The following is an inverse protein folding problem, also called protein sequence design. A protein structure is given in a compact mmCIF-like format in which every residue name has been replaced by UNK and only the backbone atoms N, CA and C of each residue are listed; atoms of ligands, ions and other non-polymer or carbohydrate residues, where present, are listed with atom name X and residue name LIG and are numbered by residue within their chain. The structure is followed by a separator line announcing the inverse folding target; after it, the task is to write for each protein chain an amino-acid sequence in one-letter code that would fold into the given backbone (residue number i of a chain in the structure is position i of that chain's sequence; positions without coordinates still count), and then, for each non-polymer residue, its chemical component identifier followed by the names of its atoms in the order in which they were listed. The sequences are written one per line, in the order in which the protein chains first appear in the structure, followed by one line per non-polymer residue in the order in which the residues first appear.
data_IF_305615904529
#
_entry.id   IF_305615904529
#
_cell.length_a   1.000
_cell.length_b   1.000
_cell.length_c   1.000
_cell.angle_alpha   90.00
_cell.angle_beta   90.00
_cell.angle_gamma   90.00
#
_symmetry.space_group_name_H-M   'P 1'
#
loop_
_entity.id
_entity.type
_entity.pdbx_description
1 polymer ?
#
# COMPACT_ATOMS: atom_id res chain seq x y z
N UNK A 1 2.88 -9.17 18.96
CA UNK A 1 2.06 -8.46 17.76
C UNK A 1 2.32 -8.43 16.59
N UNK A 2 2.70 -9.60 15.42
CA UNK A 2 3.89 -9.68 14.21
C UNK A 2 2.99 -8.97 13.04
N UNK A 3 1.76 -8.71 12.93
CA UNK A 3 1.43 -8.01 11.77
C UNK A 3 -0.07 -7.87 12.21
N UNK A 4 -0.57 -6.53 12.10
CA UNK A 4 -1.91 -6.44 11.94
C UNK A 4 -2.47 -5.69 10.55
N UNK A 5 -3.98 -6.39 10.83
CA UNK A 5 -4.42 -6.17 9.27
C UNK A 5 -5.74 -5.35 9.88
N UNK A 6 -6.03 -4.60 8.87
CA UNK A 6 -7.19 -3.54 8.78
C UNK A 6 -7.71 -3.00 7.54
N UNK A 7 -8.89 -3.13 7.54
CA UNK A 7 -9.73 -3.18 6.45
C UNK A 7 -10.63 -1.89 6.15
N UNK A 8 -10.29 -0.88 5.22
CA UNK A 8 -10.54 0.27 5.22
C UNK A 8 -11.53 0.13 3.63
N UNK A 9 -12.17 1.15 3.61
CA UNK A 9 -13.45 1.43 2.34
C UNK A 9 -13.07 3.21 1.84
N UNK A 10 -12.69 3.28 0.30
CA UNK A 10 -12.46 4.33 0.59
C UNK A 10 -13.78 4.57 -0.85
N UNK A 11 -14.34 5.43 -0.36
CA UNK A 11 -15.57 5.90 -1.80
C UNK A 11 -15.14 7.29 -2.87
N UNK A 12 -15.67 7.28 -3.95
CA UNK A 12 -15.82 8.86 -4.93
C UNK A 12 -13.80 8.73 -5.12
N UNK A 13 -13.35 6.99 -5.04
CA UNK A 13 -12.08 6.95 -6.03
C UNK A 13 -12.29 7.24 -7.43
N UNK A 14 -13.01 7.17 -8.63
CA UNK A 14 -13.25 7.29 -9.46
C UNK A 14 -14.34 8.52 -10.05
N UNK A 15 -13.82 9.36 -10.91
CA UNK A 15 -14.45 10.75 -10.75
C UNK A 15 -15.79 10.40 -12.40
N UNK A 16 -15.14 9.09 -12.65
CA UNK A 16 -16.23 8.96 -13.84
C UNK A 16 -17.49 7.49 -13.25
N UNK A 17 -17.29 7.17 -11.93
CA UNK A 17 -17.86 6.52 -10.74
C UNK A 17 -18.08 7.10 -9.68
N UNK A 18 -18.58 7.87 -9.00
CA UNK A 18 -18.81 8.71 -8.27
C UNK A 18 -19.30 7.37 -6.91
N UNK A 19 -20.30 6.63 -6.86
CA UNK A 19 -20.92 5.09 -6.42
C UNK A 19 -19.44 3.90 -6.41
N UNK A 20 -18.56 4.01 -6.90
CA UNK A 20 -17.19 3.02 -6.65
C UNK A 20 -16.80 3.12 -5.44
N UNK A 21 -16.87 1.81 -4.41
CA UNK A 21 -16.13 1.69 -3.50
C UNK A 21 -14.63 0.91 -3.61
N UNK A 22 -13.98 1.32 -3.06
CA UNK A 22 -12.39 0.65 -3.18
C UNK A 22 -12.12 -0.03 -1.99
N UNK A 23 -12.40 -0.90 -1.47
CA UNK A 23 -12.13 -1.98 -0.22
C UNK A 23 -10.23 -2.30 0.00
N UNK A 24 -9.93 -1.74 0.72
CA UNK A 24 -8.40 -1.93 0.56
C UNK A 24 -8.07 -2.68 2.21
N UNK A 25 -6.70 -3.35 1.98
CA UNK A 25 -6.69 -4.11 2.85
C UNK A 25 -5.40 -4.04 3.44
N UNK A 26 -4.67 -3.49 4.77
CA UNK A 26 -3.90 -2.93 4.78
C UNK A 26 -3.03 -3.72 5.65
N UNK A 27 -1.54 -4.03 5.87
CA UNK A 27 -0.89 -5.23 6.87
C UNK A 27 0.16 -4.02 6.90
N UNK A 28 0.22 -4.06 8.43
CA UNK A 28 1.05 -3.65 9.21
C UNK A 28 2.26 -4.91 9.51
N UNK A 29 3.37 -4.53 9.21
CA UNK A 29 4.46 -5.91 9.47
C UNK A 29 5.19 -4.45 10.71
N UNK A 30 5.84 -5.91 11.28
CA UNK A 30 6.84 -5.30 12.39
C UNK A 30 7.92 -5.06 11.09
N UNK A 31 8.49 -3.58 11.80
CA UNK A 31 10.38 -3.24 11.10
C UNK A 31 11.39 -4.19 11.56
N UNK A 32 11.38 -4.80 12.76
CA UNK A 32 12.11 -5.83 13.21
C UNK A 32 12.65 -7.04 12.40
N UNK A 33 14.02 -7.10 12.13
CA UNK A 33 14.75 -8.03 11.54
C UNK A 33 14.19 -9.26 11.75
N UNK A 34 14.42 -9.96 12.57
CA UNK A 34 14.14 -11.16 13.26
C UNK A 34 12.81 -11.29 12.36
N UNK A 35 11.54 -10.59 12.11
CA UNK A 35 10.55 -11.35 11.49
C UNK A 35 10.31 -10.86 9.93
N UNK A 36 11.51 -10.82 9.56
CA UNK A 36 11.21 -11.09 7.75
C UNK A 36 11.10 -11.87 7.03
N UNK A 37 11.22 -13.11 7.58
CA UNK A 37 10.19 -13.78 6.33
C UNK A 37 8.96 -14.23 6.74
N UNK A 38 8.37 -13.44 7.58
CA UNK A 38 6.92 -13.38 8.31
C UNK A 38 5.98 -12.07 7.16
N UNK A 39 7.02 -11.24 6.85
CA UNK A 39 6.87 -9.98 6.20
C UNK A 39 6.64 -10.20 4.70
N UNK A 40 7.70 -10.83 4.48
CA UNK A 40 8.39 -11.35 3.25
C UNK A 40 6.97 -12.12 2.61
N UNK A 41 5.81 -12.92 3.22
CA UNK A 41 4.98 -13.68 2.69
C UNK A 41 3.49 -12.64 2.86
N UNK A 42 3.69 -11.33 3.36
CA UNK A 42 2.68 -10.44 3.11
C UNK A 42 2.83 -10.01 1.98
N UNK A 43 3.98 -9.41 1.19
CA UNK A 43 4.11 -8.53 0.49
C UNK A 43 3.75 -9.20 -0.93
N UNK A 44 3.97 -10.63 -0.50
CA UNK A 44 3.51 -11.80 -2.43
C UNK A 44 1.99 -11.28 -2.55
N UNK A 45 1.39 -10.76 -3.91
CA UNK A 45 0.54 -10.38 -4.24
C UNK A 45 -0.25 -8.89 -3.59
N UNK A 46 0.36 -8.20 -3.35
CA UNK A 46 -0.05 -6.83 -2.58
C UNK A 46 0.21 -5.74 -3.78
N UNK A 47 -1.09 -5.30 -3.92
CA UNK A 47 -0.70 -3.48 -5.16
C UNK A 47 -0.12 -2.64 -4.86
N UNK A 48 0.43 -2.70 -3.02
CA UNK A 48 1.43 -1.78 -3.03
C UNK A 48 2.16 -1.50 -1.89
N UNK A 49 2.89 -0.84 -1.43
CA UNK A 49 3.67 -0.99 -0.16
C UNK A 49 3.85 0.77 0.15
N UNK A 50 4.09 1.29 1.48
CA UNK A 50 5.20 1.78 2.16
C UNK A 50 5.98 1.39 2.56
N UNK A 51 7.61 2.19 2.35
CA UNK A 51 8.56 2.34 2.76
C UNK A 51 8.25 3.56 3.58
N UNK A 52 8.51 3.50 4.94
CA UNK A 52 8.67 4.53 6.08
C UNK A 52 9.86 4.45 6.50
N UNK A 53 10.20 5.96 6.98
CA UNK A 53 11.66 6.18 7.48
C UNK A 53 11.27 7.45 8.40
N UNK A 54 12.01 7.06 9.40
CA UNK A 54 11.76 8.59 10.19
C UNK A 54 13.06 9.52 10.51
N UNK A 55 12.67 10.77 9.94
CA UNK A 55 13.18 12.04 9.31
C UNK A 55 14.29 12.48 10.39
N UNK A 56 14.06 12.26 11.58
CA UNK A 56 14.90 12.53 12.74
C UNK A 56 16.04 11.10 13.10
N UNK A 57 15.94 9.93 12.31
CA UNK A 57 16.99 9.15 11.96
C UNK A 57 17.01 8.33 10.78
N UNK A 58 18.83 8.55 10.47
CA UNK A 58 19.64 8.09 9.57
C UNK A 58 19.75 7.09 9.58
N UNK A 59 19.67 6.07 10.22
CA UNK A 59 19.65 4.70 9.94
C UNK A 59 18.21 3.98 9.52
N UNK A 60 17.48 4.48 10.10
CA UNK A 60 15.94 4.17 9.51
C UNK A 60 16.01 4.45 7.81
N UNK A 61 17.04 5.57 7.59
CA UNK A 61 16.52 5.64 6.08
C UNK A 61 17.85 4.56 5.25
N UNK A 62 18.79 4.47 6.14
CA UNK A 62 19.72 3.65 4.89
C UNK A 62 19.00 1.97 5.08
N UNK A 63 18.47 2.05 6.13
CA UNK A 63 18.05 0.47 6.11
C UNK A 63 16.74 0.21 5.10
N UNK A 64 16.22 1.12 4.29
CA UNK A 64 15.14 1.49 3.02
C UNK A 64 15.82 0.40 1.98
N UNK A 65 17.09 0.33 1.60
CA UNK A 65 17.71 -0.35 0.43
C UNK A 65 17.43 -2.00 0.60
N UNK A 66 17.56 -2.13 1.72
CA UNK A 66 17.49 -3.80 1.90
C UNK A 66 15.72 -4.04 2.03
N UNK A 67 14.90 -2.98 2.66
CA UNK A 67 13.26 -3.04 2.46
C UNK A 67 12.70 -2.84 0.75
N UNK A 68 13.45 -2.21 0.55
CA UNK A 68 13.08 -2.47 -1.30
C UNK A 68 13.40 -3.29 -1.88
N UNK A 69 14.64 -3.73 -1.70
CA UNK A 69 14.93 -5.34 -2.45
C UNK A 69 14.35 -6.27 -1.69
N UNK A 70 14.14 -6.08 -0.53
CA UNK A 70 12.84 -7.25 -0.11
C UNK A 70 11.32 -7.21 -0.85
N UNK A 71 10.93 -6.36 -1.12
CA UNK A 71 9.79 -5.91 -1.72
C UNK A 71 9.57 -5.91 -2.99
N UNK A 72 10.76 -5.75 -3.82
CA UNK A 72 11.33 -5.93 -5.28
C UNK A 72 11.08 -7.59 -5.48
N UNK A 73 12.20 -8.10 -4.54
CA UNK A 73 12.52 -9.96 -4.89
C UNK A 73 10.95 -10.80 -4.18
N UNK A 74 9.61 -10.05 -3.25
CA UNK A 74 8.59 -10.41 -3.02
C UNK A 74 7.31 -9.90 -3.78
N UNK A 75 7.09 -9.08 -4.31
CA UNK A 75 5.95 -8.42 -5.30
C UNK A 75 6.45 -8.54 -6.51
N UNK A 76 4.76 -8.18 -7.13
CA UNK A 76 4.65 -8.28 -8.77
C UNK A 76 5.55 -7.29 -8.95
N UNK A 77 5.96 -7.22 -10.51
CA UNK A 77 6.77 -6.06 -11.37
C UNK A 77 5.91 -4.29 -11.01
N UNK A 78 4.42 -5.01 -11.18
CA UNK A 78 4.16 -3.40 -10.89
C UNK A 78 3.03 -3.37 -9.73
N UNK A 79 3.92 -3.21 -8.42
CA UNK A 79 3.80 -3.03 -7.21
C UNK A 79 3.96 -1.50 -7.38
N UNK A 80 3.34 -1.05 -6.40
CA UNK A 80 3.06 0.94 -6.57
C UNK A 80 4.04 0.70 -5.00
N UNK A 81 4.92 2.14 -5.00
CA UNK A 81 6.09 2.01 -4.06
C UNK A 81 5.99 3.35 -4.08
N UNK A 82 5.79 3.75 -1.97
CA UNK A 82 5.49 5.01 -2.13
C UNK A 82 6.68 5.36 -0.62
N UNK A 83 7.38 6.68 -0.94
CA UNK A 83 8.60 6.42 0.07
C UNK A 83 7.84 7.36 1.29
N UNK A 84 7.74 7.28 2.65
CA UNK A 84 7.23 8.20 3.59
C UNK A 84 8.22 8.60 4.77
N UNK A 85 8.74 9.96 4.83
CA UNK A 85 9.48 10.30 5.92
C UNK A 85 8.39 10.73 7.00
N UNK A 86 8.08 9.91 8.40
CA UNK A 86 7.56 10.29 9.20
C UNK A 86 8.19 10.79 10.55
N UNK A 87 7.36 11.07 11.23
CA UNK A 87 7.71 11.94 12.35
C UNK A 87 7.99 13.43 12.09
N UNK A 88 7.61 13.74 11.02
CA UNK A 88 8.02 15.23 10.86
C UNK A 88 7.62 16.36 11.86
N UNK A 89 6.81 16.41 13.07
CA UNK A 89 6.78 16.72 14.11
C UNK A 89 8.00 17.14 15.22
N UNK A 90 8.85 16.02 14.90
CA UNK A 90 10.12 15.70 15.84
C UNK A 90 11.25 16.75 15.83
N UNK A 91 11.06 17.42 14.00
CA UNK A 91 12.48 18.14 13.16
C UNK A 91 12.44 19.59 14.29
N UNK A 92 11.54 20.19 14.87
CA UNK A 92 11.96 21.24 15.61
C UNK A 92 12.95 21.11 16.77
N UNK A 93 12.44 19.44 17.28
CA UNK A 93 13.00 18.96 18.64
C UNK A 93 14.57 18.70 18.33
N UNK A 94 13.88 17.94 17.67
CA UNK A 94 15.33 16.50 17.64
C UNK A 94 16.44 17.15 16.28
N UNK A 95 16.39 17.64 15.54
CA UNK A 95 16.54 18.12 14.10
C UNK A 95 16.81 16.90 12.81
N UNK A 96 16.29 17.97 12.00
CA UNK A 96 16.76 16.66 11.11
C UNK A 96 17.80 16.38 10.66
N UNK A 97 17.94 14.49 10.67
CA UNK A 97 18.63 13.81 10.05
C UNK A 97 19.25 13.51 8.77
N UNK A 98 17.86 13.27 7.97
CA UNK A 98 17.75 13.21 6.93
C UNK A 98 17.14 14.37 5.65
N UNK A 99 17.74 14.42 4.51
CA UNK A 99 17.85 15.07 3.90
C UNK A 99 16.66 15.38 3.07
N UNK A 100 15.99 16.56 2.58
CA UNK A 100 14.60 16.04 1.83
C UNK A 100 15.04 15.56 0.36
N UNK A 101 16.04 16.19 0.08
CA UNK A 101 16.76 16.03 -1.59
C UNK A 101 17.78 14.30 -1.50
N UNK A 102 18.30 13.93 -0.10
CA UNK A 102 18.14 12.16 -0.55
C UNK A 102 16.63 12.03 -0.59
N UNK A 103 16.16 11.57 0.12
CA UNK A 103 14.60 11.12 0.04
C UNK A 103 14.09 11.46 -1.84
N UNK A 104 14.30 12.48 -1.65
CA UNK A 104 13.73 13.24 -3.47
C UNK A 104 14.64 11.52 -4.74
N UNK A 105 16.03 11.90 -4.42
CA UNK A 105 17.18 11.04 -5.22
C UNK A 105 16.68 9.45 -5.20
N UNK A 106 16.29 9.02 -3.75
CA UNK A 106 16.05 7.56 -3.83
C UNK A 106 14.71 7.41 -4.34
N UNK A 107 14.39 8.07 -4.12
CA UNK A 107 13.05 7.95 -4.81
C UNK A 107 13.00 7.92 -6.52
N UNK A 108 13.75 8.29 -7.01
CA UNK A 108 14.18 8.70 -8.63
C UNK A 108 15.41 7.37 -9.16
N UNK A 109 15.86 7.05 -8.30
CA UNK A 109 17.04 6.24 -8.34
C UNK A 109 16.08 5.02 -8.35
N UNK A 110 15.15 4.45 -7.77
CA UNK A 110 14.49 3.48 -7.05
C UNK A 110 13.34 3.16 -8.06
N UNK A 111 13.03 4.31 -8.89
CA UNK A 111 11.77 4.96 -9.69
C UNK A 111 10.68 4.42 -8.90
N UNK A 112 10.21 4.54 -7.71
CA UNK A 112 8.83 4.99 -6.63
C UNK A 112 7.86 5.45 -7.07
N UNK A 113 6.63 5.75 -6.85
CA UNK A 113 5.78 6.37 -7.37
C UNK A 113 5.32 7.90 -6.70
N UNK A 114 6.22 8.09 -5.59
CA UNK A 114 5.85 9.52 -4.89
C UNK A 114 6.61 9.05 -3.68
N UNK A 115 6.55 10.37 -3.03
CA UNK A 115 7.16 10.56 -1.69
C UNK A 115 6.27 11.54 -0.73
N UNK A 116 6.60 11.49 0.41
CA UNK A 116 5.54 12.46 1.64
C UNK A 116 6.12 12.56 2.57
N UNK A 117 6.58 13.66 3.33
CA UNK A 117 6.38 13.56 4.84
C UNK A 117 5.57 13.86 5.67
N UNK A 118 5.08 13.21 6.67
CA UNK A 118 4.24 13.29 7.47
C UNK A 118 4.45 13.11 8.88
N UNK A 119 3.51 13.13 9.81
CA UNK A 119 3.32 12.45 11.46
C UNK A 119 2.35 11.97 11.57
N UNK A 120 2.68 10.58 12.11
CA UNK A 120 1.28 9.70 12.66
C UNK A 120 1.14 10.11 13.89
N UNK A 121 1.87 11.16 14.80
CA UNK A 121 1.41 11.68 15.97
C UNK A 121 0.29 13.01 15.92
N UNK A 122 1.17 13.94 14.91
CA UNK A 122 -0.06 15.11 14.53
C UNK A 122 -1.05 15.00 13.94
N UNK A 123 -0.99 13.64 13.11
CA UNK A 123 -2.02 13.72 11.73
C UNK A 123 -1.69 14.44 10.55
N UNK A 124 -0.16 15.30 10.42
CA UNK A 124 -0.10 15.87 9.66
C UNK A 124 0.05 15.28 8.04
N UNK A 125 -0.41 15.38 7.01
CA UNK A 125 -0.36 15.09 5.77
C UNK A 125 -0.62 13.86 5.49
N UNK A 126 -1.27 12.53 6.50
CA UNK A 126 -1.82 11.52 6.29
C UNK A 126 -2.75 11.25 5.70
N UNK A 127 -3.68 12.04 5.93
CA UNK A 127 -4.98 11.91 4.77
C UNK A 127 -4.98 11.78 2.97
N UNK A 128 -3.81 12.94 2.75
CA UNK A 128 -3.45 13.40 1.72
C UNK A 128 -2.88 11.96 1.36
N UNK A 129 -1.81 11.85 1.80
CA UNK A 129 -0.42 10.87 1.24
C UNK A 129 -1.44 9.70 1.04
N UNK A 130 -2.54 9.52 1.95
CA UNK A 130 -3.10 7.53 1.99
C UNK A 130 -3.94 7.85 0.69
N UNK A 131 -4.71 9.27 0.01
CA UNK A 131 -5.33 9.55 -1.16
C UNK A 131 -4.62 9.39 -2.55
N UNK A 132 -2.97 10.25 -2.53
CA UNK A 132 -2.58 10.01 -3.31
C UNK A 132 -1.93 8.14 -3.25
N UNK A 133 -1.19 7.78 -2.79
CA UNK A 133 -1.44 6.39 -3.10
C UNK A 133 -2.19 5.30 -3.45
N UNK A 134 -3.73 5.59 -2.83
CA UNK A 134 -4.39 4.90 -3.32
C UNK A 134 -4.94 5.16 -4.46
N UNK A 135 -5.11 6.12 -4.71
CA UNK A 135 -5.45 6.67 -6.29
C UNK A 135 -3.61 6.17 -7.69
N UNK A 136 -2.81 6.14 -7.09
CA UNK A 136 -1.88 5.82 -8.03
C UNK A 136 -2.24 4.16 -8.01
N UNK A 137 -2.47 3.42 -7.03
CA UNK A 137 -2.84 2.17 -7.03
C UNK A 137 -4.09 1.49 -8.16
N UNK A 138 -5.09 2.11 -7.43
CA UNK A 138 -6.08 2.30 -8.38
C UNK A 138 -5.87 2.65 -9.86
N UNK A 139 -5.35 3.73 -10.41
CA UNK A 139 -4.99 4.49 -11.74
C UNK A 139 -4.50 3.43 -12.69
N UNK A 140 -3.23 2.35 -11.70
CA UNK A 140 -2.37 1.54 -12.28
C UNK A 140 -3.42 0.05 -12.43
N UNK A 141 -4.02 -0.52 -11.43
CA UNK A 141 -4.53 -1.34 -11.65
C UNK A 141 -6.11 -1.76 -12.09
N UNK A 142 -6.98 -0.43 -12.53
CA UNK A 142 -8.03 -0.16 -13.17
C UNK A 142 -8.14 -1.27 -13.91
N UNK A 143 -7.72 -1.75 -14.92
CA UNK A 143 -8.36 -2.56 -15.87
C UNK A 143 -8.15 -4.15 -15.07
N UNK A 144 -7.10 -4.51 -14.60
CA UNK A 144 -6.85 -5.84 -13.72
C UNK A 144 -8.27 -5.68 -12.64
N UNK A 145 -8.25 -4.69 -12.08
CA UNK A 145 -9.63 -4.65 -10.87
C UNK A 145 -10.98 -4.91 -11.78
N UNK A 146 -11.23 -4.05 -12.60
CA UNK A 146 -12.46 -4.27 -13.46
C UNK A 146 -12.79 -5.80 -14.20
N UNK A 147 -11.54 -6.09 -14.49
CA UNK A 147 -11.83 -7.93 -14.80
C UNK A 147 -11.52 -8.79 -13.60
N UNK A 148 -11.20 -8.72 -12.68
CA UNK A 148 -11.27 -9.30 -11.23
C UNK A 148 -12.32 -9.20 -10.99
N UNK A 149 -13.50 -8.24 -11.10
CA UNK A 149 -14.40 -7.58 -10.60
C UNK A 149 -15.23 -8.96 -11.08
N UNK A 150 -15.42 -8.21 -12.81
CA UNK A 150 -16.06 -9.09 -13.65
C UNK A 150 -16.01 -10.44 -13.39
N UNK A 151 -15.52 -11.14 -13.46
CA UNK A 151 -14.58 -12.59 -13.37
C UNK A 151 -15.29 -13.07 -12.01
N UNK A 152 -15.66 -12.49 -11.19
CA UNK A 152 -16.11 -12.79 -9.38
C UNK A 152 -17.54 -12.80 -9.56
N UNK A 153 -17.80 -11.98 -10.50
CA UNK A 153 -19.63 -11.31 -10.79
C UNK A 153 -20.13 -13.09 -11.72
N UNK A 154 -19.52 -13.18 -12.84
CA UNK A 154 -19.60 -14.41 -13.40
C UNK A 154 -19.65 -15.68 -12.58
N UNK A 155 -18.97 -15.86 -11.65
CA UNK A 155 -18.74 -16.97 -11.29
C UNK A 155 -20.03 -17.33 -10.29
N UNK A 156 -20.16 -16.25 -9.68
CA UNK A 156 -21.34 -15.81 -8.29
C UNK A 156 -22.40 -16.20 -9.14
N UNK A 157 -22.69 -15.82 -10.24
CA UNK A 157 -24.00 -16.00 -11.27
C UNK A 157 -23.85 -17.33 -11.59
N UNK A 158 -23.12 -18.28 -12.05
CA UNK A 158 -22.77 -19.09 -11.98
C UNK A 158 -23.57 -20.38 -11.57
N UNK A 159 -22.85 -19.72 -9.68
CA UNK A 159 -23.39 -20.69 -8.68
C UNK A 159 -24.93 -20.72 -8.49
N UNK A 160 -25.45 -19.49 -8.75
CA UNK A 160 -26.85 -19.17 -8.66
C UNK A 160 -27.21 -20.41 -9.78
N UNK A 161 -27.01 -20.18 -10.92
CA UNK A 161 -27.88 -20.66 -12.15
C UNK A 161 -27.85 -22.37 -11.93
N UNK A 162 -26.82 -22.75 -11.41
CA UNK A 162 -26.43 -24.38 -10.78
C UNK A 162 -27.37 -24.82 -9.61
N UNK A 163 -27.49 -23.96 -8.52
CA UNK A 163 -28.49 -23.79 -7.91
C UNK A 163 -30.38 -24.02 -8.09
N UNK A 164 -30.63 -22.85 -9.36
CA UNK A 164 -32.00 -22.51 -9.37
C UNK A 164 -31.77 -24.29 -10.99
N UNK A 165 -30.91 -24.79 -11.13
CA UNK A 165 -31.11 -25.82 -12.08
C UNK A 165 -31.69 -27.01 -11.36
N UNK A 166 -30.51 -27.04 -9.77
CA UNK A 166 -30.67 -27.90 -9.06
C UNK A 166 -32.40 -28.54 -8.55
N UNK A 167 -33.21 -27.56 -8.34
CA UNK A 167 -34.30 -27.53 -7.76
C UNK A 167 -35.37 -28.18 -8.27
N UNK A 168 -34.97 -28.77 -9.66
CA UNK A 168 -36.36 -29.67 -9.57
C UNK A 168 -35.88 -31.31 -10.23
N UNK A 169 -35.96 -32.14 -8.64
CA UNK A 169 -36.48 -33.53 -9.04
C UNK A 169 -37.48 -33.61 -7.59
N UNK A 170 -38.50 -33.94 -7.77
CA UNK A 170 -39.81 -34.43 -7.21
C UNK A 170 -39.47 -35.61 -7.31
#
# INVERSE_FOLDING_TARGET
MLVKQIYLKIKNIDKDDPNKVLSIQIWDTSGAERYRAITTSHIRGADGAYLIYDVTNDTSFRNLDYWYESIKNSADNDIVIYLIGNKSDLIYEQGRMVNKQEAINFVKDHNLQGYAECSAKTNENILETFRLFYNSIYKKNKTKLVEKTKKRLESMQAQIDHKNKGGFCC
#
